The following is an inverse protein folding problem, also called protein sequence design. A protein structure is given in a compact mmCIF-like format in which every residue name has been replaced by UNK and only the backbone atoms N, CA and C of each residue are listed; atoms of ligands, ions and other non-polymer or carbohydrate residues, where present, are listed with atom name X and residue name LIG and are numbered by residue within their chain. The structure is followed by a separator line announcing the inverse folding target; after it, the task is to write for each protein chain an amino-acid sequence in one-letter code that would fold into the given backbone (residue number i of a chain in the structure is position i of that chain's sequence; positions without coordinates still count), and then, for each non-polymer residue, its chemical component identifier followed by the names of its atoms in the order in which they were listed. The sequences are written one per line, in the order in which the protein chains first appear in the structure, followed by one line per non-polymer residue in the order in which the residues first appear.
data_IF_809274027648
#
_entry.id   IF_809274027648
#
_cell.length_a   1.000
_cell.length_b   1.000
_cell.length_c   1.000
_cell.angle_alpha   90.00
_cell.angle_beta   90.00
_cell.angle_gamma   90.00
#
_symmetry.space_group_name_H-M   'P 1'
#
loop_
_entity.id
_entity.type
_entity.pdbx_description
1 polymer ?
#
# COMPACT_ATOMS: atom_id res chain seq x y z
N UNK A 1 -34.79 12.69 32.83
CA UNK A 1 -34.56 11.32 32.32
C UNK A 1 -33.74 11.61 31.17
N UNK A 2 -32.68 10.47 30.92
CA UNK A 2 -32.06 10.04 30.29
C UNK A 2 -32.29 10.09 28.29
N UNK A 3 -31.40 9.69 27.63
CA UNK A 3 -30.50 9.33 27.19
C UNK A 3 -29.98 9.39 25.64
N UNK A 4 -28.51 9.30 25.17
CA UNK A 4 -27.88 9.18 23.84
C UNK A 4 -28.54 8.32 22.53
N UNK A 5 -28.45 8.44 21.56
CA UNK A 5 -27.06 8.41 21.18
C UNK A 5 -26.75 9.04 19.61
N UNK A 6 -26.39 9.73 18.98
CA UNK A 6 -25.10 9.02 17.93
C UNK A 6 -25.24 9.30 16.70
N UNK A 7 -24.81 10.28 15.99
CA UNK A 7 -23.80 10.86 15.35
C UNK A 7 -22.96 9.45 14.40
N UNK A 8 -23.74 9.68 13.04
CA UNK A 8 -23.01 8.95 11.90
C UNK A 8 -22.67 10.10 10.90
N UNK A 9 -21.60 10.59 11.10
CA UNK A 9 -20.89 11.56 9.42
C UNK A 9 -20.35 10.40 9.17
N UNK A 10 -21.00 9.68 8.09
CA UNK A 10 -20.75 9.14 6.76
C UNK A 10 -19.45 10.25 5.95
N UNK A 11 -18.27 10.49 6.41
CA UNK A 11 -17.40 11.36 5.70
C UNK A 11 -16.99 11.18 4.10
N UNK A 12 -18.42 11.05 3.39
CA UNK A 12 -18.31 11.34 2.08
C UNK A 12 -16.47 12.15 1.52
N UNK A 13 -15.71 11.08 0.77
CA UNK A 13 -14.06 11.61 0.91
C UNK A 13 -14.83 12.14 -0.58
N UNK A 14 -14.72 13.57 -0.65
CA UNK A 14 -14.61 14.49 -1.78
C UNK A 14 -12.82 14.63 -2.33
N UNK A 15 -12.58 13.99 -3.64
CA UNK A 15 -12.05 14.03 -4.57
C UNK A 15 -11.22 15.14 -4.41
N UNK A 16 -10.05 15.55 -3.68
CA UNK A 16 -8.79 16.93 -3.70
C UNK A 16 -8.41 16.94 -5.00
N UNK A 17 -8.80 18.38 -5.70
CA UNK A 17 -7.76 18.80 -6.48
C UNK A 17 -6.80 19.66 -6.58
N UNK A 18 -6.23 18.36 -6.57
CA UNK A 18 -4.43 18.53 -6.65
C UNK A 18 -3.72 19.37 -7.85
N UNK A 19 -3.00 20.27 -7.07
CA UNK A 19 -2.12 20.72 -7.90
C UNK A 19 -1.08 19.84 -8.95
N UNK A 20 -0.75 19.88 -10.63
CA UNK A 20 -0.60 19.25 -11.21
C UNK A 20 1.04 18.78 -10.97
N UNK A 21 1.23 17.50 -10.03
CA UNK A 21 2.18 17.01 -9.48
C UNK A 21 2.53 16.55 -10.87
N UNK A 22 4.26 16.59 -10.69
CA UNK A 22 5.22 16.95 -12.07
C UNK A 22 5.34 15.24 -11.49
N UNK A 23 5.43 14.23 -10.47
CA UNK A 23 5.26 13.00 -10.13
C UNK A 23 4.24 11.82 -10.61
N UNK A 24 5.19 11.41 -11.57
CA UNK A 24 4.82 10.16 -11.81
C UNK A 24 3.65 9.35 -11.43
N UNK A 25 2.12 9.33 -11.57
CA UNK A 25 1.60 8.33 -10.87
C UNK A 25 1.29 6.80 -11.32
N UNK A 26 1.15 6.07 -10.92
CA UNK A 26 1.17 4.83 -11.29
C UNK A 26 -0.67 4.04 -11.92
N UNK A 27 -0.33 4.02 -12.95
CA UNK A 27 -1.74 3.43 -13.24
C UNK A 27 -1.83 1.84 -12.69
N UNK A 28 -3.64 1.54 -12.55
CA UNK A 28 -4.03 0.45 -12.20
C UNK A 28 -3.18 -0.80 -12.93
N UNK A 29 -3.03 -0.50 -14.27
CA UNK A 29 -2.37 -2.11 -14.95
C UNK A 29 -0.98 -1.93 -14.71
N UNK A 30 -0.46 -0.61 -14.72
CA UNK A 30 0.99 -1.06 -14.22
C UNK A 30 1.23 -1.61 -12.64
N UNK A 31 0.38 -0.83 -11.86
CA UNK A 31 0.63 -1.59 -10.46
C UNK A 31 0.21 -3.63 -10.69
N UNK A 32 -0.67 -3.86 -11.71
CA UNK A 32 -1.35 -4.95 -11.86
C UNK A 32 -0.18 -5.87 -12.57
N UNK A 33 0.36 -5.32 -13.80
CA UNK A 33 1.71 -5.84 -14.17
C UNK A 33 2.65 -5.96 -12.90
N UNK A 34 3.11 -5.27 -12.58
CA UNK A 34 4.40 -5.38 -11.17
C UNK A 34 3.92 -6.24 -10.23
N UNK A 35 2.88 -6.47 -9.42
CA UNK A 35 2.32 -7.60 -9.24
C UNK A 35 2.63 -9.05 -9.86
N UNK A 36 1.80 -9.04 -10.90
CA UNK A 36 2.03 -10.39 -11.75
C UNK A 36 3.74 -10.96 -11.88
N UNK A 37 4.45 -9.61 -12.55
CA UNK A 37 6.25 -9.88 -12.63
C UNK A 37 6.64 -10.33 -11.08
N UNK A 38 5.98 -10.06 -10.18
CA UNK A 38 6.61 -10.00 -8.51
C UNK A 38 6.45 -11.87 -8.38
N UNK A 39 5.49 -11.87 -8.75
CA UNK A 39 4.42 -13.61 -8.41
C UNK A 39 5.04 -14.16 -9.26
N UNK A 40 5.49 -14.04 -10.60
CA UNK A 40 6.02 -14.57 -11.56
C UNK A 40 7.63 -15.05 -11.11
N UNK A 41 8.36 -14.26 -10.71
CA UNK A 41 9.67 -14.22 -10.34
C UNK A 41 10.02 -14.88 -8.56
N UNK A 42 8.45 -14.96 -7.67
CA UNK A 42 8.60 -15.92 -6.86
C UNK A 42 8.17 -17.57 -7.34
N UNK A 43 7.60 -17.76 -8.23
CA UNK A 43 7.24 -19.25 -9.32
C UNK A 43 9.01 -19.74 -9.79
N UNK A 44 9.38 -18.54 -10.49
CA UNK A 44 10.76 -18.80 -10.79
C UNK A 44 11.85 -18.86 -10.31
N UNK A 45 11.83 -19.33 -8.86
CA UNK A 45 12.43 -19.45 -7.81
C UNK A 45 13.87 -18.44 -7.69
N UNK A 46 13.55 -17.11 -7.45
CA UNK A 46 14.57 -15.62 -7.73
C UNK A 46 14.27 -15.20 -6.01
N UNK A 47 13.86 -16.22 -5.38
CA UNK A 47 14.20 -15.86 -3.83
C UNK A 47 15.25 -16.78 -3.44
N UNK A 48 16.91 -15.58 -2.53
CA UNK A 48 17.26 -16.60 -2.08
C UNK A 48 16.69 -17.23 -0.70
N UNK A 49 17.65 -17.85 -0.56
CA UNK A 49 17.37 -18.98 0.78
C UNK A 49 16.92 -18.01 2.18
N UNK A 50 17.41 -16.83 2.29
CA UNK A 50 17.33 -16.02 3.23
C UNK A 50 15.90 -15.22 2.91
N UNK A 51 15.05 -15.46 1.99
CA UNK A 51 13.93 -14.89 2.06
C UNK A 51 13.82 -13.51 1.04
N UNK A 52 14.98 -13.18 0.75
CA UNK A 52 15.10 -12.06 -0.28
C UNK A 52 15.21 -12.63 -1.65
N UNK A 53 14.31 -11.54 -2.48
CA UNK A 53 15.09 -11.44 -3.90
C UNK A 53 16.64 -11.28 -4.27
N UNK A 54 16.72 -12.40 -5.17
CA UNK A 54 18.26 -12.40 -5.63
C UNK A 54 18.74 -11.08 -6.52
N UNK A 55 19.62 -10.34 -6.34
CA UNK A 55 20.51 -9.18 -7.37
C UNK A 55 19.92 -9.36 -8.44
N UNK A 56 19.68 -8.20 -9.08
CA UNK A 56 19.18 -7.87 -10.11
C UNK A 56 17.95 -8.51 -10.64
N UNK A 57 16.38 -8.84 -9.61
CA UNK A 57 15.60 -8.44 -9.74
C UNK A 57 14.49 -7.80 -10.17
N UNK A 58 15.08 -6.39 -9.85
CA UNK A 58 14.59 -5.13 -10.66
C UNK A 58 14.71 -4.83 -12.22
N UNK A 59 16.08 -5.43 -12.12
CA UNK A 59 15.96 -5.25 -14.28
C UNK A 59 14.87 -6.68 -14.41
N UNK A 60 14.31 -7.42 -13.74
CA UNK A 60 13.87 -8.75 -14.25
C UNK A 60 12.44 -7.77 -14.49
N UNK A 61 11.78 -7.50 -13.26
CA UNK A 61 10.70 -6.79 -13.51
C UNK A 61 10.87 -5.49 -14.71
N UNK A 62 11.67 -4.69 -14.52
CA UNK A 62 11.69 -3.65 -15.93
C UNK A 62 11.77 -3.86 -17.52
N UNK A 63 12.23 -5.35 -17.34
CA UNK A 63 12.25 -5.70 -18.89
C UNK A 63 10.80 -6.66 -18.96
N UNK A 64 10.27 -7.42 -17.30
CA UNK A 64 8.59 -7.81 -17.63
C UNK A 64 7.64 -6.85 -17.61
N UNK A 65 7.76 -5.46 -17.12
CA UNK A 65 7.12 -4.29 -17.52
C UNK A 65 6.98 -3.05 -18.75
N UNK A 66 8.49 -3.28 -19.46
CA UNK A 66 8.57 -2.88 -20.21
C UNK A 66 7.73 -4.03 -21.24
N UNK A 67 8.20 -5.42 -21.40
CA UNK A 67 7.37 -6.16 -22.30
C UNK A 67 5.86 -5.97 -22.31
N UNK A 68 5.48 -5.95 -21.27
CA UNK A 68 3.46 -5.53 -21.02
C UNK A 68 3.11 -4.42 -21.10
N UNK A 69 4.01 -3.51 -20.94
CA UNK A 69 3.52 -1.77 -20.93
C UNK A 69 5.12 -1.02 -21.60
N UNK A 70 5.60 -0.79 -23.02
CA UNK A 70 6.48 -0.42 -23.43
C UNK A 70 6.03 0.98 -23.58
N UNK A 71 4.66 1.82 -23.50
CA UNK A 71 5.31 2.98 -23.17
C UNK A 71 4.79 3.69 -21.32
N UNK A 72 5.31 2.39 -20.55
CA UNK A 72 5.59 2.83 -19.73
C UNK A 72 6.54 3.71 -19.01
N UNK A 73 8.08 3.62 -19.69
CA UNK A 73 9.26 4.41 -19.39
C UNK A 73 9.37 4.06 -18.02
N UNK A 74 8.89 2.97 -17.48
CA UNK A 74 9.48 2.04 -16.06
C UNK A 74 10.47 1.68 -16.08
N UNK A 75 11.45 2.07 -15.14
CA UNK A 75 12.42 1.58 -15.16
C UNK A 75 13.10 0.67 -13.15
N UNK A 76 13.77 -0.19 -13.03
CA UNK A 76 13.34 -0.79 -12.29
C UNK A 76 14.22 0.15 -10.83
N UNK A 77 15.60 1.25 -11.22
CA UNK A 77 15.65 1.89 -10.11
C UNK A 77 15.05 3.64 -11.15
N UNK A 78 14.45 4.02 -10.43
CA UNK A 78 14.18 4.38 -9.00
C UNK A 78 12.42 3.32 -9.05
N UNK A 79 11.98 3.16 -9.92
CA UNK A 79 10.75 3.50 -9.71
C UNK A 79 9.80 2.20 -9.46
N UNK A 80 10.33 1.01 -9.69
CA UNK A 80 10.03 -0.20 -9.36
C UNK A 80 10.43 -0.57 -7.66
N UNK A 81 11.63 -0.14 -7.49
CA UNK A 81 12.08 0.00 -6.21
C UNK A 81 11.65 0.42 -4.92
N UNK A 82 11.15 1.89 -5.49
CA UNK A 82 10.52 2.83 -5.00
C UNK A 82 8.71 1.78 -4.86
N UNK A 83 8.17 1.65 -5.44
CA UNK A 83 7.04 1.51 -5.66
C UNK A 83 6.54 -0.30 -4.54
N UNK A 84 7.41 -1.31 -4.98
CA UNK A 84 7.96 -2.09 -3.88
C UNK A 84 8.22 -1.62 -2.45
N UNK A 85 8.61 -0.69 -2.16
CA UNK A 85 9.29 -0.45 -0.98
C UNK A 85 8.01 0.22 -0.18
N UNK A 86 7.32 1.01 -1.11
CA UNK A 86 5.98 1.64 -0.58
C UNK A 86 5.34 0.40 -0.63
N UNK A 87 4.55 0.03 -1.02
CA UNK A 87 3.79 -1.46 -0.65
C UNK A 87 4.35 -2.24 0.03
N UNK A 88 5.28 -2.85 0.47
CA UNK A 88 6.05 -3.68 1.85
C UNK A 88 5.81 -2.52 2.91
N UNK A 89 5.57 -1.12 3.16
CA UNK A 89 5.88 -0.42 3.87
C UNK A 89 4.25 0.03 4.90
N UNK A 90 3.02 -0.27 3.23
CA UNK A 90 2.03 -0.12 4.07
C UNK A 90 1.35 -1.39 4.09
N UNK A 91 1.67 -3.10 3.63
CA UNK A 91 1.78 -4.03 4.11
C UNK A 91 2.24 -4.20 5.59
N UNK A 92 2.99 -3.94 5.86
CA UNK A 92 3.75 -3.69 7.25
C UNK A 92 2.55 -3.19 8.31
N UNK A 93 1.90 -1.94 8.21
CA UNK A 93 1.37 -1.08 8.93
C UNK A 93 0.26 -1.81 8.57
N UNK A 94 -0.73 -2.81 8.02
CA UNK A 94 -1.88 -2.88 8.09
C UNK A 94 -1.25 -4.38 8.61
N UNK A 95 -0.76 -5.35 8.53
CA UNK A 95 -0.38 -6.09 9.12
C UNK A 95 0.07 -5.91 10.90
N UNK A 96 0.22 -4.96 11.35
CA UNK A 96 0.17 -4.26 12.53
C UNK A 96 -0.48 -3.86 13.09
N UNK A 97 -1.91 -2.88 12.75
CA UNK A 97 -3.21 -2.61 12.78
C UNK A 97 -3.56 -3.87 13.10
N UNK A 98 -3.83 -4.68 11.89
CA UNK A 98 -4.51 -6.76 12.42
C UNK A 98 -4.69 -7.00 13.77
N UNK A 99 -2.99 -6.52 14.25
CA UNK A 99 -2.25 -7.48 15.22
C UNK A 99 -2.90 -6.81 16.71
N UNK A 100 -3.29 -5.32 16.63
CA UNK A 100 -4.09 -4.59 17.67
C UNK A 100 -5.71 -5.55 18.14
N UNK A 101 -5.65 -4.93 19.22
CA UNK A 101 -7.32 -5.15 19.50
C UNK A 101 -7.81 -4.42 19.31
N UNK A 102 -9.43 -4.65 18.41
CA UNK A 102 -10.43 -3.74 18.33
C UNK A 102 -10.32 -2.70 17.24
N UNK A 103 -8.88 -3.45 16.57
CA UNK A 103 -8.97 -2.68 15.26
C UNK A 103 -9.07 -3.39 14.04
N UNK A 104 -9.52 -3.14 13.12
CA UNK A 104 -9.72 -3.69 11.91
C UNK A 104 -9.15 -3.35 10.53
N UNK A 105 -9.27 -3.95 9.44
CA UNK A 105 -8.85 -3.38 7.97
C UNK A 105 -9.78 -4.16 6.94
N UNK A 106 -10.72 -3.39 6.42
CA UNK A 106 -11.28 -3.63 5.22
C UNK A 106 -11.09 -3.56 3.78
N UNK A 107 -10.43 -4.92 3.21
CA UNK A 107 -9.72 -4.89 1.79
C UNK A 107 -10.96 -4.40 0.64
N UNK A 108 -11.90 -4.06 0.63
CA UNK A 108 -12.80 -3.59 -0.14
C UNK A 108 -12.97 -2.70 -0.81
N UNK A 109 -12.73 -1.49 0.31
CA UNK A 109 -12.44 0.26 0.12
C UNK A 109 -11.77 0.68 0.62
N UNK A 110 -10.85 -0.12 1.33
CA UNK A 110 -9.40 0.25 2.58
C UNK A 110 -9.73 0.59 3.53
N UNK A 111 -11.33 0.57 4.02
CA UNK A 111 -11.29 1.60 5.32
C UNK A 111 -10.61 0.71 6.59
N UNK A 112 -10.82 1.38 7.62
CA UNK A 112 -9.95 1.00 9.07
C UNK A 112 -11.13 1.06 9.77
N UNK A 113 -11.80 0.01 10.45
CA UNK A 113 -12.45 -0.41 11.50
C UNK A 113 -11.45 -0.05 12.98
N UNK A 114 -12.17 0.91 13.81
CA UNK A 114 -11.79 1.13 15.08
C UNK A 114 -13.22 1.00 16.26
N UNK A 115 -13.03 0.56 16.69
CA UNK A 115 -13.95 0.10 17.93
C UNK A 115 -13.75 1.48 19.35
N UNK A 116 -12.84 1.82 19.78
CA UNK A 116 -12.38 2.67 20.62
C UNK A 116 -11.47 3.81 19.92
N UNK A 117 -12.05 5.36 19.78
CA UNK A 117 -11.02 6.01 19.27
C UNK A 117 -9.30 5.95 19.69
N UNK A 118 -9.33 5.73 21.31
CA UNK A 118 -8.52 5.12 22.04
C UNK A 118 -7.77 4.17 21.39
N UNK A 119 -7.51 2.96 21.39
CA UNK A 119 -7.21 2.10 19.81
C UNK A 119 -6.38 2.76 19.28
N UNK A 120 -6.94 3.97 18.41
CA UNK A 120 -6.18 4.53 16.95
C UNK A 120 -5.14 5.29 17.51
N UNK A 121 -5.65 5.88 18.78
CA UNK A 121 -4.44 6.98 19.21
C UNK A 121 -2.86 6.38 19.67
N UNK A 122 -3.54 5.13 20.55
CA UNK A 122 -2.12 3.83 21.09
C UNK A 122 -1.44 3.32 19.26
N UNK A 123 -2.30 3.43 18.94
CA UNK A 123 -1.76 2.53 17.18
C UNK A 123 -0.91 3.45 16.42
N UNK A 124 -1.22 4.75 16.68
CA UNK A 124 -0.58 6.22 16.21
C UNK A 124 1.05 6.39 16.62
N UNK A 125 0.80 5.81 18.00
CA UNK A 125 2.18 5.96 18.80
C UNK A 125 2.82 4.88 18.42
N UNK A 126 2.56 3.61 17.96
CA UNK A 126 2.99 2.46 17.57
C UNK A 126 3.37 2.71 15.95
N UNK A 127 2.72 3.32 15.46
CA UNK A 127 3.24 3.89 14.02
C UNK A 127 3.08 5.08 13.49
N UNK A 128 3.64 6.01 14.09
CA UNK A 128 3.79 7.09 13.86
C UNK A 128 3.41 7.66 12.06
N UNK A 129 3.82 6.58 11.27
CA UNK A 129 3.64 6.74 9.72
C UNK A 129 2.81 6.63 9.30
N UNK A 130 1.59 5.80 10.19
CA UNK A 130 0.00 5.67 10.11
C UNK A 130 -0.87 6.82 9.98
N UNK A 131 -0.52 7.79 10.47
CA UNK A 131 -0.97 9.17 10.19
C UNK A 131 -1.00 9.72 9.03
N UNK A 132 -0.47 9.50 8.19
CA UNK A 132 -0.52 10.22 6.67
C UNK A 132 -1.66 9.51 6.03
N UNK A 133 -2.43 8.37 7.33
CA UNK A 133 -3.80 7.69 6.33
C UNK A 133 -4.77 8.36 6.68
N UNK A 134 -4.70 9.07 7.62
CA UNK A 134 -5.88 9.92 8.46
C UNK A 134 -6.18 11.65 7.64
N UNK A 135 -6.66 11.61 6.46
CA UNK A 135 -7.52 12.70 5.80
C UNK A 135 -7.68 12.09 4.80
#
# INVERSE_FOLDING_TARGET
MNRQAENSKLLSIRSRKSIPSSRRIWTPAEESALLNGLKKLCADSWKADNGTFRPGYLMELEHYLHERHPSSQLKGEPHVNNKVKAWKRCYSSISLLKSQSGLGFQYSDGTIIVEDPKQWDDFIKMDPKAKKHEN
#
